data_IF_433257643406
#
_entry.id   IF_433257643406
#
_cell.length_a   1.000
_cell.length_b   1.000
_cell.length_c   1.000
_cell.angle_alpha   90.00
_cell.angle_beta   90.00
_cell.angle_gamma   90.00
#
_symmetry.space_group_name_H-M   'P 1'
#
loop_
_entity.id
_entity.type
_entity.pdbx_description
1 polymer ?
#
# COMPACT_ATOMS: atom_id res chain seq x y z
N UNK A 1 -31.14 -16.27 -2.24
CA UNK A 1 -30.84 -14.81 -2.20
C UNK A 1 -29.04 -14.57 -2.03
N UNK A 2 -28.39 -14.12 -2.73
CA UNK A 2 -26.57 -14.21 -1.98
C UNK A 2 -27.13 -12.48 -1.52
N UNK A 3 -26.60 -12.58 -0.44
CA UNK A 3 -26.47 -11.68 0.46
C UNK A 3 -24.76 -10.99 -0.53
N UNK A 4 -25.32 -9.60 -0.78
CA UNK A 4 -24.13 -8.92 -1.53
C UNK A 4 -23.40 -8.53 -0.20
N UNK A 5 -22.01 -9.08 0.28
CA UNK A 5 -20.92 -9.02 0.97
C UNK A 5 -20.05 -7.74 0.38
N UNK A 6 -20.22 -6.59 1.48
CA UNK A 6 -19.61 -5.94 1.02
C UNK A 6 -17.84 -6.06 1.14
N UNK A 7 -16.91 -5.87 -0.32
CA UNK A 7 -15.58 -5.74 0.06
C UNK A 7 -14.63 -5.41 1.05
N UNK A 8 -13.75 -6.48 1.01
CA UNK A 8 -12.75 -6.33 1.54
C UNK A 8 -11.43 -4.88 1.79
N UNK A 9 -11.11 -4.04 2.80
CA UNK A 9 -10.22 -3.47 2.59
C UNK A 9 -9.00 -3.87 3.13
N UNK A 10 -8.35 -3.86 2.02
CA UNK A 10 -6.65 -4.41 2.68
C UNK A 10 -5.43 -3.58 2.34
N UNK A 11 -5.01 -3.46 3.28
CA UNK A 11 -3.77 -2.32 3.46
C UNK A 11 -2.46 -3.34 3.40
N UNK A 12 -1.93 -2.70 2.23
CA UNK A 12 -0.07 -3.66 2.50
C UNK A 12 0.90 -2.63 2.74
N UNK A 13 1.28 -2.83 3.71
CA UNK A 13 2.87 -1.63 3.82
C UNK A 13 3.86 -2.43 4.25
N UNK A 14 4.79 -2.04 4.32
CA UNK A 14 6.44 -2.17 4.52
C UNK A 14 7.40 -1.30 4.20
N UNK A 15 8.79 -1.87 4.96
CA UNK A 15 9.67 -0.60 4.24
C UNK A 15 10.07 -0.80 2.84
N UNK A 16 10.60 0.52 2.21
CA UNK A 16 11.27 0.79 1.41
C UNK A 16 12.17 -0.58 1.20
N UNK A 17 12.05 -1.48 -0.20
CA UNK A 17 12.96 -2.19 -0.47
C UNK A 17 12.55 -3.85 0.32
N UNK A 18 11.11 -4.12 0.78
CA UNK A 18 10.72 -4.99 1.12
C UNK A 18 10.10 -5.78 0.31
N UNK A 19 9.96 -5.60 -1.29
CA UNK A 19 9.35 -6.06 -2.15
C UNK A 19 7.51 -6.34 -2.76
N UNK A 20 7.42 -5.31 -2.03
CA UNK A 20 5.85 -4.94 -2.72
C UNK A 20 5.13 -4.82 -3.39
N UNK A 21 5.80 -3.90 -4.68
CA UNK A 21 5.17 -3.37 -5.52
C UNK A 21 5.24 -4.80 -6.66
N UNK A 22 6.41 -5.30 -6.55
CA UNK A 22 6.24 -7.26 -6.94
C UNK A 22 5.69 -7.60 -6.90
N UNK A 23 5.00 -7.75 -5.34
CA UNK A 23 4.56 -9.33 -4.68
C UNK A 23 2.77 -8.56 -4.95
N UNK A 24 2.65 -7.24 -5.14
CA UNK A 24 1.20 -7.06 -5.19
C UNK A 24 1.05 -7.64 -6.70
N UNK A 25 1.50 -7.00 -7.71
CA UNK A 25 1.08 -7.43 -8.90
C UNK A 25 1.16 -8.92 -9.32
N UNK A 26 1.85 -9.62 -8.32
CA UNK A 26 1.74 -11.30 -8.61
C UNK A 26 0.33 -11.79 -7.96
N UNK A 27 -0.11 -11.37 -6.85
CA UNK A 27 -1.08 -11.00 -6.31
C UNK A 27 -2.43 -10.74 -6.86
N UNK A 28 -2.01 -9.50 -7.71
CA UNK A 28 -3.17 -8.97 -8.32
C UNK A 28 -3.95 -10.29 -9.44
N UNK A 29 -2.56 -10.46 -9.89
CA UNK A 29 -2.86 -11.80 -11.50
C UNK A 29 -3.44 -12.99 -10.98
N UNK A 30 -3.24 -13.27 -9.30
CA UNK A 30 -3.35 -15.07 -9.19
C UNK A 30 -5.10 -14.79 -8.55
N UNK A 31 -5.36 -13.67 -7.85
CA UNK A 31 -6.60 -13.29 -7.23
C UNK A 31 -7.97 -13.35 -8.10
N UNK A 32 -8.80 -14.20 -7.48
CA UNK A 32 -9.80 -14.86 -7.68
C UNK A 32 -10.33 -15.08 -6.36
N UNK A 33 -11.99 -14.25 -6.26
CA UNK A 33 -12.77 -13.53 -6.82
C UNK A 33 -11.99 -11.68 -6.34
N UNK A 34 -11.56 -10.87 -7.30
CA UNK A 34 -11.88 -9.05 -7.36
C UNK A 34 -11.18 -8.93 -6.34
N UNK A 35 -10.02 -8.58 -6.33
CA UNK A 35 -9.12 -7.68 -5.32
C UNK A 35 -8.70 -6.57 -6.51
N UNK A 36 -8.65 -5.53 -6.05
CA UNK A 36 -8.35 -4.60 -7.04
C UNK A 36 -7.69 -2.94 -6.72
N UNK A 37 -6.04 -2.93 -7.31
CA UNK A 37 -5.44 -1.86 -6.38
C UNK A 37 -6.24 -0.24 -7.31
N UNK A 38 -6.05 0.08 -5.56
CA UNK A 38 -6.20 1.21 -5.34
C UNK A 38 -5.62 2.33 -6.56
N UNK A 39 -5.80 3.17 -7.06
CA UNK A 39 -4.94 3.93 -7.75
C UNK A 39 -5.23 5.53 -7.27
N UNK A 40 -3.75 5.77 -7.01
CA UNK A 40 -3.27 7.02 -6.19
C UNK A 40 -3.59 8.21 -6.60
N UNK A 41 -3.83 9.25 -6.08
CA UNK A 41 -3.99 11.00 -6.91
C UNK A 41 -2.66 11.26 -6.29
N UNK A 42 -2.24 12.28 -7.79
CA UNK A 42 -0.85 12.66 -7.05
C UNK A 42 -1.17 14.15 -7.83
N UNK A 43 -0.34 15.39 -7.67
CA UNK A 43 -0.13 16.34 -8.28
C UNK A 43 1.20 16.33 -9.03
N UNK A 44 1.84 15.43 -8.75
CA UNK A 44 3.29 15.40 -9.91
C UNK A 44 2.86 15.05 -11.37
N UNK A 45 3.47 15.94 -11.92
CA UNK A 45 3.31 15.81 -13.85
C UNK A 45 3.26 13.92 -14.11
N UNK A 46 2.89 13.56 -14.86
CA UNK A 46 3.13 12.25 -15.08
C UNK A 46 4.36 12.41 -16.09
N UNK A 47 5.09 10.44 -15.53
CA UNK A 47 6.09 10.37 -16.26
C UNK A 47 5.97 10.01 -17.73
N UNK A 48 6.88 9.60 -18.93
CA UNK A 48 7.20 8.73 -20.10
C UNK A 48 6.19 7.75 -19.78
N UNK A 49 4.97 6.99 -20.11
CA UNK A 49 4.42 6.13 -20.07
C UNK A 49 3.24 5.86 -19.07
N UNK A 50 3.51 6.83 -18.08
CA UNK A 50 2.21 6.70 -17.14
C UNK A 50 1.06 7.36 -17.82
N UNK A 51 0.04 6.31 -17.50
CA UNK A 51 -1.30 7.12 -17.54
C UNK A 51 -2.26 7.00 -16.57
N UNK A 52 -3.33 8.12 -16.79
CA UNK A 52 -3.55 8.93 -15.96
C UNK A 52 -5.17 7.55 -15.43
N UNK A 53 -5.76 7.54 -14.31
CA UNK A 53 -6.81 6.71 -14.01
C UNK A 53 -6.24 5.13 -13.83
N UNK A 54 -4.85 5.11 -14.50
CA UNK A 54 -4.33 3.46 -13.93
C UNK A 54 -3.30 3.42 -13.12
N UNK A 55 -2.21 4.35 -13.53
CA UNK A 55 -0.72 4.35 -12.85
C UNK A 55 -1.11 5.51 -11.19
N UNK A 56 -1.64 6.86 -11.50
CA UNK A 56 -2.68 7.61 -10.75
C UNK A 56 -2.96 8.54 -11.02
N UNK A 57 -4.39 9.07 -10.69
CA UNK A 57 -4.90 10.22 -11.05
C UNK A 57 -3.82 11.53 -10.84
N UNK A 58 -3.51 12.23 -12.16
CA UNK A 58 -2.62 13.20 -12.06
C UNK A 58 -3.77 14.46 -11.80
N UNK A 59 -3.51 15.47 -10.97
CA UNK A 59 -4.21 16.55 -10.56
C UNK A 59 -3.64 17.51 -10.84
N UNK A 60 -4.40 18.76 -11.00
CA UNK A 60 -3.93 19.74 -10.45
C UNK A 60 -3.27 20.28 -9.20
N UNK A 61 -2.54 20.65 -8.43
CA UNK A 61 -2.25 21.53 -7.26
C UNK A 61 -3.62 22.18 -6.62
N UNK A 62 -4.58 23.17 -7.74
CA UNK A 62 -5.51 23.63 -7.35
C UNK A 62 -6.79 22.37 -7.12
N UNK A 63 -6.73 21.49 -8.11
CA UNK A 63 -8.04 20.42 -8.10
C UNK A 63 -7.62 19.60 -6.65
N UNK A 64 -5.93 19.10 -6.59
CA UNK A 64 -5.73 18.08 -5.24
C UNK A 64 -6.05 19.37 -4.14
N UNK A 65 -6.01 20.52 -3.92
CA UNK A 65 -6.31 21.36 -2.76
C UNK A 65 -7.91 21.44 -2.52
N UNK A 66 -8.48 21.16 -3.67
CA UNK A 66 -10.08 21.85 -3.86
C UNK A 66 -10.73 20.12 -3.45
N UNK A 67 -10.24 19.25 -4.08
CA UNK A 67 -11.06 17.89 -3.41
C UNK A 67 -10.41 17.41 -1.88
N UNK A 68 -9.25 17.68 -1.51
CA UNK A 68 -8.86 17.90 -0.13
C UNK A 68 -9.75 18.97 0.94
N UNK A 69 -10.19 20.13 0.81
CA UNK A 69 -10.64 20.54 1.29
C UNK A 69 -12.53 20.42 1.41
N UNK A 70 -12.79 19.59 0.87
CA UNK A 70 -14.16 18.71 0.15
C UNK A 70 -13.92 17.50 1.12
N UNK A 71 -13.05 17.03 1.42
CA UNK A 71 -13.29 15.85 2.06
C UNK A 71 -13.14 14.46 1.49
N UNK A 72 -12.46 14.38 0.03
CA UNK A 72 -12.21 13.52 -0.97
C UNK A 72 -11.23 12.58 -1.11
N UNK A 73 -10.53 12.72 0.54
CA UNK A 73 -8.97 11.76 0.55
C UNK A 73 -9.09 11.24 1.66
N UNK A 74 -9.04 9.88 1.58
CA UNK A 74 -9.09 9.49 3.11
C UNK A 74 -7.66 9.34 3.77
N UNK A 75 -6.76 9.63 2.93
CA UNK A 75 -4.96 10.09 3.07
C UNK A 75 -4.65 11.06 2.61
N UNK A 76 -3.66 12.09 2.75
CA UNK A 76 -2.67 12.92 1.97
C UNK A 76 -1.31 12.87 3.03
N UNK A 77 -0.35 12.95 1.48
CA UNK A 77 0.85 13.25 2.38
C UNK A 77 1.53 13.96 1.12
N UNK A 78 2.60 14.76 1.58
CA UNK A 78 3.66 15.21 0.60
C UNK A 78 4.85 14.33 1.05
N UNK A 79 5.43 14.19 -0.91
CA UNK A 79 6.66 13.12 -0.89
C UNK A 79 7.80 13.90 -0.54
N UNK A 80 9.03 14.12 0.37
CA UNK A 80 10.18 14.10 0.84
C UNK A 80 10.39 15.99 0.34
N UNK A 81 9.55 16.47 1.00
CA UNK A 81 8.88 18.25 1.15
C UNK A 81 9.21 18.78 -0.58
N UNK A 82 9.22 17.81 -1.81
CA UNK A 82 9.59 18.12 -2.80
C UNK A 82 8.18 18.85 -3.57
N UNK A 83 7.30 19.35 -3.21
CA UNK A 83 6.15 20.06 -3.65
C UNK A 83 5.21 19.23 -4.17
N UNK A 84 4.80 17.89 -3.94
CA UNK A 84 4.18 17.23 -4.40
C UNK A 84 3.25 16.22 -3.83
N UNK A 85 2.04 16.45 -3.49
CA UNK A 85 1.28 15.73 -3.42
C UNK A 85 0.50 14.30 -3.56
N UNK A 86 0.25 13.31 -2.67
CA UNK A 86 -0.44 11.88 -2.77
C UNK A 86 -1.69 11.70 -2.14
N UNK A 87 -2.52 11.35 -2.45
CA UNK A 87 -3.53 10.59 -1.38
C UNK A 87 -4.54 9.49 -2.17
N UNK A 88 -5.27 9.38 -1.05
CA UNK A 88 -5.84 7.81 -1.65
C UNK A 88 -7.42 8.32 -1.66
N UNK A 89 -7.84 8.45 -3.32
CA UNK A 89 -9.26 9.15 -3.03
C UNK A 89 -10.66 8.03 -2.26
N UNK A 90 -11.25 8.42 -1.65
CA UNK A 90 -12.39 7.87 -1.32
C UNK A 90 -13.05 7.14 -2.25
N UNK A 91 -13.45 7.91 -3.55
CA UNK A 91 -14.19 6.96 -4.97
C UNK A 91 -13.55 6.34 -4.89
N UNK A 92 -12.06 5.61 -4.67
CA UNK A 92 -11.37 4.27 -5.75
C UNK A 92 -11.47 3.32 -4.08
N UNK A 93 -12.21 3.63 -2.91
CA UNK A 93 -12.10 2.37 -2.22
C UNK A 93 -13.64 2.38 -1.88
N UNK A 94 -14.62 3.27 -1.44
CA UNK A 94 -15.75 3.47 -0.48
C UNK A 94 -16.77 2.73 -1.44
N UNK A 95 -17.01 3.06 -2.67
CA UNK A 95 -17.11 2.85 -4.05
C UNK A 95 -16.89 1.08 -4.72
N UNK A 96 -16.24 1.44 -4.24
CA UNK A 96 -15.70 -0.70 -4.65
C UNK A 96 -16.17 -1.34 -3.73
N UNK A 97 -15.71 -0.91 -2.50
CA UNK A 97 -15.99 -1.65 -1.46
C UNK A 97 -17.84 -1.92 -1.22
N UNK A 98 -19.09 -0.94 -1.93
CA UNK A 98 -20.04 -1.26 -1.50
C UNK A 98 -20.48 -2.04 -3.19
N UNK A 99 -19.71 -1.96 -3.79
CA UNK A 99 -20.16 -3.35 -5.00
C UNK A 99 -19.86 -4.25 -4.64
N UNK A 100 -19.34 -4.56 -3.82
CA UNK A 100 -18.71 -5.97 -3.10
C UNK A 100 -17.23 -6.54 -3.69
N UNK A 101 -16.11 -5.12 -4.39
CA UNK A 101 -15.21 -5.58 -4.99
C UNK A 101 -13.82 -5.00 -3.84
N UNK A 102 -13.24 -5.69 -3.10
CA UNK A 102 -12.25 -6.34 -2.08
C UNK A 102 -11.35 -5.01 -2.83
N UNK A 103 -10.89 -3.99 -1.90
CA UNK A 103 -9.74 -3.12 -2.74
C UNK A 103 -8.01 -3.10 -1.63
N UNK A 104 -7.04 -3.31 -2.75
CA UNK A 104 -5.85 -3.42 -2.10
C UNK A 104 -5.23 -1.85 -2.14
N UNK A 105 -4.58 -1.45 -0.78
CA UNK A 105 -3.70 0.10 -0.44
C UNK A 105 -2.64 -0.85 -0.29
N UNK A 106 -1.45 -0.19 -1.22
CA UNK A 106 -0.19 -0.02 -1.05
C UNK A 106 0.22 0.90 -0.88
N UNK A 107 0.32 1.53 0.23
CA UNK A 107 0.55 2.40 0.69
C UNK A 107 1.84 3.03 2.36
N UNK A 108 2.65 3.83 2.64
CA UNK A 108 3.66 3.70 3.99
C UNK A 108 2.69 2.99 4.96
N UNK A 109 3.82 3.59 5.68
CA UNK A 109 3.12 3.25 7.26
C UNK A 109 2.11 4.28 7.96
N UNK A 110 2.47 5.42 8.10
CA UNK A 110 1.31 6.34 8.13
C UNK A 110 0.63 6.76 8.06
N UNK A 111 0.48 6.39 6.72
CA UNK A 111 -0.87 6.57 5.63
C UNK A 111 -2.04 5.53 6.26
N UNK A 112 -1.36 4.36 6.04
CA UNK A 112 -1.98 2.68 6.79
C UNK A 112 -2.33 3.06 8.19
N UNK A 113 -1.68 3.54 9.34
CA UNK A 113 -2.54 4.46 10.57
C UNK A 113 -3.40 5.03 10.86
N UNK A 114 -3.25 6.44 9.27
CA UNK A 114 -4.55 7.00 9.00
C UNK A 114 -5.79 6.24 8.50
N UNK A 115 -5.94 5.71 7.84
CA UNK A 115 -6.68 4.82 7.40
C UNK A 115 -7.49 3.80 8.02
N UNK A 116 -6.66 3.33 9.07
CA UNK A 116 -7.22 2.20 10.04
C UNK A 116 -7.71 2.90 10.94
N UNK A 117 -7.92 4.40 11.26
CA UNK A 117 -8.94 4.91 12.36
C UNK A 117 -9.86 4.95 11.90
N UNK A 118 -10.19 4.91 10.34
CA UNK A 118 -11.68 5.27 9.27
C UNK A 118 -12.29 3.91 8.84
N UNK A 119 -11.14 2.91 9.05
CA UNK A 119 -11.78 1.21 8.97
C UNK A 119 -10.95 0.20 9.35
N UNK A 120 -11.91 0.81 10.60
CA UNK A 120 -11.03 -0.62 11.83
C UNK A 120 -11.37 -2.03 11.31
N UNK A 121 -11.90 -2.70 10.46
CA UNK A 121 -12.16 -3.87 9.78
C UNK A 121 -11.38 -3.98 8.45
N UNK A 122 -10.29 -3.13 8.59
CA UNK A 122 -9.22 -3.41 7.19
C UNK A 122 -8.18 -4.42 7.41
N UNK A 123 -8.02 -5.23 6.87
CA UNK A 123 -6.80 -6.76 6.48
C UNK A 123 -5.47 -5.78 6.35
N UNK A 124 -5.04 -5.60 7.71
CA UNK A 124 -3.86 -4.77 7.97
C UNK A 124 -2.46 -5.55 7.74
N UNK A 125 -1.79 -5.47 6.43
CA UNK A 125 -0.74 -6.70 6.66
C UNK A 125 0.66 -5.68 6.56
N UNK A 126 2.10 -6.02 7.05
CA UNK A 126 3.01 -5.87 6.67
C UNK A 126 3.75 -6.39 6.55
N UNK A 127 4.46 -5.84 5.37
CA UNK A 127 5.37 -6.84 4.66
C UNK A 127 6.69 -6.77 5.25
N UNK A 128 7.40 -7.48 5.68
CA UNK A 128 8.88 -7.34 6.26
C UNK A 128 10.38 -7.97 5.09
N UNK A 129 11.03 -7.17 5.45
CA UNK A 129 12.07 -7.85 4.19
C UNK A 129 12.83 -8.84 4.88
N UNK A 130 12.37 -9.54 6.54
CA UNK A 130 13.22 -10.06 6.92
C UNK A 130 13.78 -9.51 8.50
N UNK A 131 15.41 -9.16 8.16
CA UNK A 131 16.32 -8.66 8.69
C UNK A 131 16.60 -7.25 8.11
N UNK A 132 16.93 -6.37 8.36
CA UNK A 132 17.46 -5.14 8.53
C UNK A 132 19.10 -5.48 7.46
N UNK A 133 19.67 -6.70 7.93
CA UNK A 133 21.10 -6.64 7.11
C UNK A 133 20.87 -7.16 6.35
N UNK A 134 19.67 -7.89 5.94
CA UNK A 134 19.10 -8.49 4.79
C UNK A 134 18.38 -7.40 3.59
N UNK A 135 18.04 -6.59 4.56
CA UNK A 135 17.17 -5.39 3.72
C UNK A 135 18.77 -4.68 3.06
N UNK A 136 19.94 -4.50 3.87
CA UNK A 136 20.87 -3.60 3.56
C UNK A 136 21.53 -4.09 2.44
N UNK A 137 21.71 -5.83 2.71
CA UNK A 137 22.27 -6.87 1.50
C UNK A 137 21.71 -6.37 0.36
N UNK A 138 20.23 -6.39 0.14
CA UNK A 138 19.84 -6.10 -1.07
C UNK A 138 19.92 -4.69 -1.41
N UNK A 139 19.62 -3.32 -0.57
CA UNK A 139 19.42 -2.17 -1.21
C UNK A 139 21.34 -1.97 -1.92
N UNK A 140 22.64 -2.60 -1.27
CA UNK A 140 23.81 -2.62 -1.48
C UNK A 140 23.88 -3.17 -3.39
N UNK A 141 23.31 -4.12 -3.42
CA UNK A 141 22.94 -5.65 -4.14
C UNK A 141 23.08 -4.44 -5.54
N UNK A 142 21.89 -3.61 -5.47
CA UNK A 142 21.79 -2.88 -6.49
C UNK A 142 22.64 -1.93 -7.18
N UNK A 143 23.81 -1.51 -6.29
CA UNK A 143 25.13 -0.60 -6.84
C UNK A 143 24.77 0.15 -7.60
N UNK A 144 23.89 1.11 -7.63
CA UNK A 144 22.89 2.01 -8.15
C UNK A 144 23.24 3.83 -7.36
N UNK A 145 22.91 3.42 -6.09
CA UNK A 145 22.69 4.39 -5.26
C UNK A 145 23.80 4.59 -4.40
N UNK A 146 24.40 6.01 -3.85
CA UNK A 146 25.62 6.48 -3.28
C UNK A 146 25.02 5.83 -1.55
N UNK A 147 26.41 5.73 -1.36
CA UNK A 147 26.26 5.82 0.30
C UNK A 147 25.26 6.75 1.43
N UNK A 148 25.10 7.51 0.94
CA UNK A 148 24.43 8.08 1.75
C UNK A 148 22.81 8.20 1.54
N UNK A 149 22.59 7.31 0.31
CA UNK A 149 21.09 7.75 0.42
C UNK A 149 20.77 6.03 0.85
N UNK A 150 21.79 5.01 0.76
CA UNK A 150 21.20 3.90 1.19
C UNK A 150 21.47 3.88 2.84
N UNK A 151 21.76 4.36 3.72
CA UNK A 151 21.77 5.05 4.99
C UNK A 151 20.34 5.69 5.27
N UNK A 152 20.06 6.48 4.58
CA UNK A 152 18.74 7.20 4.74
C UNK A 152 17.73 6.13 4.39
N UNK A 153 17.66 5.45 3.50
CA UNK A 153 16.79 4.53 3.26
C UNK A 153 16.76 2.84 4.27
N UNK A 154 17.63 3.12 4.51
CA UNK A 154 18.08 1.95 5.96
C UNK A 154 17.34 2.83 7.87
N UNK A 155 17.32 4.13 7.64
CA UNK A 155 17.00 4.68 8.61
C UNK A 155 15.74 4.57 8.47
N UNK A 156 14.81 4.92 7.52
CA UNK A 156 13.49 5.07 7.31
C UNK A 156 13.22 3.26 7.68
N UNK A 157 13.58 2.30 7.24
CA UNK A 157 13.13 1.27 7.28
C UNK A 157 12.98 0.79 8.52
N UNK A 158 14.34 1.13 9.20
CA UNK A 158 13.94 0.88 10.92
C UNK A 158 12.90 1.24 11.59
N UNK A 159 12.59 2.45 11.33
CA UNK A 159 11.42 3.37 11.75
C UNK A 159 10.42 2.69 11.62
N UNK A 160 10.23 2.31 10.09
CA UNK A 160 8.93 1.35 9.43
C UNK A 160 8.94 0.37 10.03
N UNK A 161 9.80 -0.65 10.44
CA UNK A 161 9.85 -2.13 10.64
C UNK A 161 9.31 -1.50 12.29
N UNK A 162 9.18 -0.79 13.17
CA UNK A 162 9.59 -0.70 14.50
C UNK A 162 7.86 -0.39 14.48
N UNK A 163 6.79 -0.20 13.62
CA UNK A 163 5.33 -0.24 13.34
C UNK A 163 5.21 -1.68 13.20
N UNK A 164 5.79 -2.39 12.87
CA UNK A 164 5.40 -3.80 12.20
C UNK A 164 4.19 -4.73 13.42
N UNK A 165 4.35 -4.05 14.90
CA UNK A 165 3.31 -4.67 15.55
C UNK A 165 1.78 -4.25 15.34
N UNK A 166 1.70 -2.89 15.30
CA UNK A 166 0.46 -2.36 14.43
C UNK A 166 -0.25 -2.73 13.26
N UNK A 167 -0.06 -4.16 12.71
CA UNK A 167 -0.57 -4.74 11.59
C UNK A 167 -1.23 -6.26 12.56
N UNK A 168 -2.28 -5.90 11.94
CA UNK A 168 -3.11 -7.58 12.26
C UNK A 168 -1.66 -8.99 11.81
N UNK A 169 -1.42 -8.53 10.44
CA UNK A 169 -0.52 -9.61 10.05
C UNK A 169 0.69 -9.04 9.76
N UNK A 170 1.88 -10.03 9.82
CA UNK A 170 3.17 -9.88 9.72
C UNK A 170 3.51 -10.51 8.75
N UNK A 171 3.97 -10.50 7.54
CA UNK A 171 4.62 -11.45 6.50
C UNK A 171 6.17 -11.46 5.96
N UNK A 172 6.74 -12.14 6.01
CA UNK A 172 7.81 -12.02 5.73
C UNK A 172 8.46 -12.24 4.12
N UNK A 173 9.12 -11.42 3.38
CA UNK A 173 9.37 -11.34 1.91
C UNK A 173 10.79 -11.67 1.85
N UNK A 174 11.26 -12.97 1.79
CA UNK A 174 12.53 -13.58 2.07
C UNK A 174 13.02 -14.00 0.01
N UNK A 175 14.16 -13.45 0.34
CA UNK A 175 14.35 -13.63 -1.31
C UNK A 175 14.89 -14.87 -2.05
N UNK A 176 13.49 -14.53 -3.11
CA UNK A 176 13.45 -16.09 -3.76
C UNK A 176 12.03 -16.70 -3.45
N UNK A 177 11.74 -16.07 -2.59
CA UNK A 177 10.15 -16.82 -2.40
C UNK A 177 8.92 -15.80 -2.33
N UNK A 178 9.14 -15.03 -3.43
CA UNK A 178 8.16 -14.00 -4.03
C UNK A 178 6.74 -15.25 -4.06
N UNK A 179 6.95 -16.19 -4.50
CA UNK A 179 5.72 -17.06 -4.82
C UNK A 179 5.10 -17.36 -3.55
N UNK A 180 5.84 -18.02 -2.44
CA UNK A 180 5.28 -18.33 -1.45
C UNK A 180 4.57 -16.89 -0.30
N UNK A 181 4.72 -15.70 -0.60
CA UNK A 181 5.08 -14.74 -0.07
C UNK A 181 3.54 -14.30 -0.81
N UNK A 182 3.32 -14.49 -1.93
CA UNK A 182 1.91 -14.11 -2.38
C UNK A 182 0.70 -14.96 -2.11
N UNK A 183 1.06 -16.59 -2.27
CA UNK A 183 0.27 -17.16 -1.57
C UNK A 183 -0.27 -17.02 -0.29
N UNK A 184 0.52 -16.71 0.75
CA UNK A 184 0.30 -16.20 2.64
C UNK A 184 -0.43 -15.11 2.22
N UNK A 185 -0.38 -14.45 1.57
CA UNK A 185 -1.11 -12.96 1.30
C UNK A 185 -2.87 -13.26 0.74
N UNK A 186 -2.58 -13.90 0.07
CA UNK A 186 -3.79 -14.97 -0.83
C UNK A 186 -4.34 -15.40 0.31
N UNK A 187 -4.23 -16.31 1.16
CA UNK A 187 -4.25 -17.09 2.36
C UNK A 187 -5.17 -16.29 3.92
N UNK A 188 -4.41 -14.74 3.56
CA UNK A 188 -4.52 -14.05 4.81
C UNK A 188 -5.80 -13.45 4.52
N UNK A 189 -5.91 -12.80 3.09
CA UNK A 189 -6.97 -11.92 2.48
C UNK A 189 -8.21 -13.10 2.63
N UNK A 190 -8.12 -14.17 1.85
CA UNK A 190 -9.16 -15.16 2.23
C UNK A 190 -10.00 -15.62 3.28
N UNK A 191 -9.51 -15.57 4.34
CA UNK A 191 -9.67 -16.32 5.78
C UNK A 191 -10.08 -14.93 6.64
N UNK A 192 -9.45 -13.99 6.54
CA UNK A 192 -9.60 -12.70 7.47
C UNK A 192 -11.53 -12.47 6.92
N UNK A 193 -12.30 -12.41 8.23
CA UNK A 193 -13.54 -12.53 7.80
C UNK A 193 -13.90 -10.43 7.76
N UNK A 194 -12.73 -10.01 8.19
CA UNK A 194 -13.39 -8.80 8.49
C UNK A 194 -13.85 -7.65 9.94
N UNK A 195 -14.48 -9.65 10.47
CA UNK A 195 -14.87 -9.33 12.27
C UNK A 195 -13.81 -9.44 13.31
N UNK A 196 -13.32 -8.26 13.16
CA UNK A 196 -12.80 -7.62 14.57
C UNK A 196 -14.14 -6.93 15.43
N UNK A 197 -15.06 -7.71 15.72
CA UNK A 197 -15.84 -6.38 16.84
C UNK A 197 -15.43 -6.67 18.17
N UNK A 198 -15.41 -5.45 18.38
CA UNK A 198 -15.12 -4.53 20.14
C UNK A 198 -13.79 -4.60 20.37
#
# INVERSE_FOLDING_TARGET
MSSSRTGKLVILSGPSGSGKTTVVRELLELSEPRLELSVSATTRPPRTGEIDGKDYHFLSPDEFQRRKAAGEFLETFEVFGNGYWYGTLRSEVENRLQQGVSVLLEIDVDGAMEIVKQFPAAVTIFLSPGSLEELERRLRGRNTEPEETIQRRLAAAKREMAAMEKYKYQIVNDAGAVNETVQRLAEVIQNDSGDDAL
#
